data_IF_573766406685
#
_entry.id   IF_573766406685
#
_cell.length_a   1.000
_cell.length_b   1.000
_cell.length_c   1.000
_cell.angle_alpha   90.00
_cell.angle_beta   90.00
_cell.angle_gamma   90.00
#
_symmetry.space_group_name_H-M   'P 1'
#
loop_
_entity.id
_entity.type
_entity.pdbx_description
1 polymer ?
#
# COMPACT_ATOMS: atom_id res chain seq x y z
N UNK A 1 -50.50 11.15 -10.97
CA UNK A 1 -50.07 12.18 -10.87
C UNK A 1 -48.53 11.53 -10.34
N UNK A 2 -47.68 12.02 -11.49
CA UNK A 2 -46.24 11.16 -11.40
C UNK A 2 -45.46 12.19 -11.21
N UNK A 3 -44.69 12.25 -10.23
CA UNK A 3 -43.24 13.17 -10.03
C UNK A 3 -42.01 12.89 -10.72
N UNK A 4 -41.26 14.24 -11.08
CA UNK A 4 -40.23 13.78 -12.10
C UNK A 4 -39.28 13.49 -11.04
N UNK A 5 -38.65 12.38 -11.95
CA UNK A 5 -37.32 11.70 -11.35
C UNK A 5 -36.29 12.63 -11.71
N UNK A 6 -35.23 13.08 -10.80
CA UNK A 6 -33.74 13.78 -11.01
C UNK A 6 -33.23 12.95 -11.66
N UNK A 7 -32.71 13.66 -13.02
CA UNK A 7 -31.07 12.74 -13.35
C UNK A 7 -30.22 12.68 -12.04
N UNK A 8 -29.85 11.39 -11.81
CA UNK A 8 -28.43 11.38 -11.11
C UNK A 8 -27.24 11.80 -12.00
N UNK A 9 -26.85 12.92 -11.03
CA UNK A 9 -25.35 13.45 -11.52
C UNK A 9 -24.17 12.76 -11.95
N UNK A 10 -23.82 12.58 -12.65
CA UNK A 10 -22.64 11.41 -12.97
C UNK A 10 -21.50 11.97 -12.15
N UNK A 11 -20.72 11.29 -10.97
CA UNK A 11 -19.86 11.25 -10.73
C UNK A 11 -18.83 11.89 -10.96
N UNK A 12 -17.97 13.13 -10.46
CA UNK A 12 -17.08 13.67 -11.64
C UNK A 12 -15.61 12.21 -11.32
N UNK A 13 -15.25 12.40 -12.56
CA UNK A 13 -13.95 11.46 -13.24
C UNK A 13 -12.93 11.73 -12.53
N UNK A 14 -12.88 12.67 -11.97
CA UNK A 14 -11.48 13.11 -11.46
C UNK A 14 -11.07 12.51 -9.90
N UNK A 15 -11.59 10.77 -9.73
CA UNK A 15 -10.94 10.07 -9.24
C UNK A 15 -9.67 9.60 -9.31
N UNK A 16 -9.43 9.59 -10.86
CA UNK A 16 -8.28 9.02 -11.35
C UNK A 16 -6.86 9.32 -11.73
N UNK A 17 -6.47 10.58 -11.06
CA UNK A 17 -5.38 10.53 -11.30
C UNK A 17 -4.51 11.85 -9.91
N UNK A 18 -5.38 11.52 -8.72
CA UNK A 18 -5.00 12.43 -7.49
C UNK A 18 -3.48 11.77 -7.25
N UNK A 19 -2.33 13.13 -7.28
CA UNK A 19 -1.15 12.86 -7.04
C UNK A 19 -0.42 12.17 -6.09
N UNK A 20 -0.17 10.96 -7.07
CA UNK A 20 0.53 9.62 -6.34
C UNK A 20 2.46 10.26 -6.49
N UNK A 21 2.68 9.87 -5.55
CA UNK A 21 3.67 10.03 -5.07
C UNK A 21 4.40 9.46 -6.07
N UNK A 22 5.74 10.92 -6.99
CA UNK A 22 6.43 10.74 -7.97
C UNK A 22 7.37 9.47 -7.86
N UNK A 23 7.25 8.66 -9.36
CA UNK A 23 7.66 7.35 -9.63
C UNK A 23 9.10 7.35 -9.45
N UNK A 24 9.84 6.32 -8.92
CA UNK A 24 11.00 6.51 -8.65
C UNK A 24 12.01 6.19 -9.68
N UNK A 25 12.99 6.13 -10.49
CA UNK A 25 12.97 4.73 -11.70
C UNK A 25 14.78 4.37 -10.96
N UNK A 26 14.68 3.57 -10.82
CA UNK A 26 16.34 2.94 -10.01
C UNK A 26 17.04 2.79 -11.02
N UNK A 27 17.91 2.96 -10.71
CA UNK A 27 19.30 3.57 -11.79
C UNK A 27 20.27 1.56 -11.74
N UNK A 28 20.79 0.81 -12.84
CA UNK A 28 21.18 -0.29 -13.37
C UNK A 28 22.11 -0.71 -11.83
N UNK A 29 22.84 0.13 -10.98
CA UNK A 29 23.65 -0.22 -10.04
C UNK A 29 22.72 -0.47 -8.66
N UNK A 30 21.60 0.28 -8.44
CA UNK A 30 20.48 -0.02 -7.65
C UNK A 30 19.92 -1.32 -7.59
N UNK A 31 19.59 -1.31 -9.02
CA UNK A 31 18.80 -2.87 -9.44
C UNK A 31 19.22 -4.34 -9.45
N UNK A 32 20.82 -3.64 -9.38
CA UNK A 32 21.90 -4.94 -9.44
C UNK A 32 22.28 -5.26 -8.13
N UNK A 33 22.19 -4.33 -7.14
CA UNK A 33 22.18 -4.26 -5.73
C UNK A 33 20.66 -5.70 -5.15
N UNK A 34 19.56 -4.87 -5.58
CA UNK A 34 18.38 -4.97 -5.27
C UNK A 34 18.13 -6.53 -5.70
N UNK A 35 18.56 -7.07 -7.06
CA UNK A 35 18.81 -8.71 -7.54
C UNK A 35 19.96 -9.24 -6.78
N UNK A 36 21.10 -8.69 -6.63
CA UNK A 36 21.81 -9.53 -5.84
C UNK A 36 21.52 -9.79 -4.27
N UNK A 37 20.72 -8.78 -3.32
CA UNK A 37 19.91 -9.05 -2.52
C UNK A 37 19.16 -10.06 -2.23
N UNK A 38 18.26 -10.16 -3.63
CA UNK A 38 16.93 -11.20 -3.56
C UNK A 38 17.31 -12.37 -4.05
N UNK A 39 18.38 -12.70 -4.43
CA UNK A 39 19.06 -13.78 -4.96
C UNK A 39 19.75 -14.87 -3.44
N UNK A 40 20.02 -13.93 -2.65
CA UNK A 40 20.49 -14.50 -1.26
C UNK A 40 19.39 -14.58 -0.37
N UNK A 41 18.10 -13.44 -0.20
CA UNK A 41 17.25 -13.58 0.64
C UNK A 41 15.88 -13.33 0.05
N UNK A 42 14.61 -13.82 -0.57
CA UNK A 42 13.52 -13.05 -1.34
C UNK A 42 12.99 -12.68 -0.13
N UNK A 43 13.14 -12.68 1.05
CA UNK A 43 12.54 -12.70 2.10
C UNK A 43 13.24 -12.01 2.94
N UNK A 44 14.03 -10.50 3.11
CA UNK A 44 14.33 -9.71 3.83
C UNK A 44 13.02 -9.64 4.59
N UNK A 45 14.40 -9.82 5.78
CA UNK A 45 13.53 -8.94 7.36
C UNK A 45 13.90 -7.19 7.35
N UNK A 46 13.38 -6.39 8.29
CA UNK A 46 13.50 -5.02 8.70
C UNK A 46 15.36 -4.52 8.55
N UNK A 47 15.79 -5.20 9.70
CA UNK A 47 16.84 -4.75 9.82
C UNK A 47 17.75 -4.38 8.00
N UNK A 48 17.52 -6.05 7.29
CA UNK A 48 18.54 -6.50 6.08
C UNK A 48 17.82 -5.41 4.88
N UNK A 49 16.26 -4.62 4.73
CA UNK A 49 16.06 -4.27 4.22
C UNK A 49 16.48 -2.59 4.31
N UNK A 50 16.78 -2.05 5.70
CA UNK A 50 17.18 -0.63 5.77
C UNK A 50 18.54 -0.79 5.85
N UNK A 51 19.08 -1.65 6.14
CA UNK A 51 20.98 -1.80 5.21
C UNK A 51 21.32 -1.19 4.11
N UNK A 52 20.04 -2.03 3.25
CA UNK A 52 20.57 -2.15 1.37
C UNK A 52 19.45 -0.61 0.88
N UNK A 53 18.60 -0.17 1.63
CA UNK A 53 18.47 0.82 1.24
C UNK A 53 19.19 1.83 1.91
N UNK A 54 20.11 1.67 2.81
CA UNK A 54 21.14 2.91 3.48
C UNK A 54 22.20 3.04 2.21
N UNK A 55 22.44 1.60 1.67
CA UNK A 55 23.56 1.24 0.73
C UNK A 55 23.14 2.39 -0.47
N UNK A 56 21.82 1.88 -1.06
CA UNK A 56 21.66 1.99 -2.28
C UNK A 56 21.26 3.60 -2.73
N UNK A 57 20.88 4.36 -1.21
CA UNK A 57 20.66 5.88 -1.35
C UNK A 57 18.94 5.64 -1.68
N UNK A 58 17.92 4.74 -1.08
CA UNK A 58 16.69 4.74 -1.25
C UNK A 58 16.34 4.74 0.26
N UNK A 59 14.32 4.96 0.00
CA UNK A 59 13.80 4.47 1.30
C UNK A 59 13.20 3.86 1.65
N UNK A 60 13.47 2.98 2.77
CA UNK A 60 13.30 1.48 2.62
C UNK A 60 11.65 1.32 1.98
N UNK A 61 10.71 1.72 2.46
CA UNK A 61 9.84 1.37 1.92
C UNK A 61 9.67 0.89 0.55
N UNK A 62 10.34 1.33 -0.35
CA UNK A 62 11.03 1.60 -2.09
C UNK A 62 11.26 0.03 -2.01
N UNK A 63 12.14 -0.32 -1.20
CA UNK A 63 13.26 -1.44 -0.97
C UNK A 63 12.17 -2.55 -0.76
N UNK A 64 11.12 -2.13 0.08
CA UNK A 64 10.13 -3.14 0.71
C UNK A 64 8.93 -3.36 -0.60
N UNK A 65 8.52 -2.25 -1.20
CA UNK A 65 7.44 -2.63 -2.41
C UNK A 65 8.56 -3.60 -3.50
N UNK A 66 9.76 -2.83 -3.69
CA UNK A 66 10.41 -3.77 -4.78
C UNK A 66 10.37 -4.85 -4.86
N UNK A 67 10.54 -5.42 -3.37
CA UNK A 67 10.54 -7.21 -3.28
C UNK A 67 9.69 -8.03 -2.89
N UNK A 68 8.50 -7.49 -2.83
CA UNK A 68 7.21 -7.77 -2.82
C UNK A 68 7.11 -7.76 -4.32
N UNK A 69 7.07 -6.74 -5.33
CA UNK A 69 6.82 -6.66 -6.79
C UNK A 69 7.52 -7.97 -7.30
N UNK A 70 8.61 -7.80 -7.13
CA UNK A 70 9.27 -9.06 -7.51
C UNK A 70 9.49 -10.31 -7.21
N UNK A 71 9.02 -10.59 -6.08
CA UNK A 71 8.40 -12.35 -5.57
C UNK A 71 6.83 -12.16 -6.13
N UNK A 72 6.13 -11.41 -6.23
CA UNK A 72 4.69 -11.30 -7.50
C UNK A 72 4.89 -11.48 -8.81
N UNK A 73 6.63 -10.77 -9.35
CA UNK A 73 6.59 -11.67 -10.57
C UNK A 73 7.41 -12.88 -10.99
N UNK A 74 8.26 -13.45 -10.01
CA UNK A 74 8.89 -15.07 -9.85
C UNK A 74 7.83 -15.32 -9.91
N UNK A 75 6.90 -15.40 -8.71
CA UNK A 75 5.81 -16.55 -8.82
C UNK A 75 4.78 -16.81 -9.94
N UNK A 76 4.53 -15.47 -10.53
CA UNK A 76 4.15 -15.82 -11.84
C UNK A 76 4.87 -16.27 -12.78
N UNK A 77 6.10 -15.80 -13.39
CA UNK A 77 6.71 -16.98 -14.42
C UNK A 77 6.73 -18.48 -13.42
N UNK A 78 7.44 -18.88 -12.49
CA UNK A 78 7.15 -20.02 -11.83
C UNK A 78 5.42 -20.94 -12.01
N UNK A 79 4.30 -20.14 -12.33
CA UNK A 79 3.43 -20.78 -12.28
C UNK A 79 3.17 -20.90 -13.91
N UNK A 80 3.63 -19.79 -14.55
CA UNK A 80 3.81 -20.33 -16.14
C UNK A 80 4.59 -21.42 -16.24
N UNK A 81 5.82 -21.54 -15.75
CA UNK A 81 6.29 -22.30 -16.45
C UNK A 81 6.31 -24.07 -15.28
N UNK A 82 4.71 -24.07 -14.88
CA UNK A 82 5.25 -25.03 -13.90
C UNK A 82 6.25 -25.57 -12.94
N UNK A 83 7.22 -24.63 -12.50
CA UNK A 83 8.04 -25.03 -11.33
C UNK A 83 7.43 -24.20 -10.20
N UNK A 84 7.61 -25.53 -9.27
CA UNK A 84 7.46 -24.97 -7.94
C UNK A 84 8.30 -23.51 -7.15
N UNK A 85 7.39 -22.81 -6.11
CA UNK A 85 8.71 -21.79 -5.68
C UNK A 85 9.00 -22.14 -4.81
N UNK A 86 10.55 -22.27 -4.54
CA UNK A 86 11.23 -22.61 -3.52
C UNK A 86 11.12 -22.04 -1.95
N UNK A 87 9.82 -21.18 -1.61
CA UNK A 87 9.60 -21.18 0.03
C UNK A 87 10.67 -20.09 0.11
N UNK A 88 10.62 -19.54 1.33
CA UNK A 88 11.87 -18.92 2.11
C UNK A 88 13.07 -19.78 2.83
N UNK A 89 14.06 -19.41 2.54
CA UNK A 89 14.90 -20.42 2.72
C UNK A 89 15.02 -19.93 3.80
N UNK A 90 15.84 -20.71 5.02
CA UNK A 90 15.90 -19.95 7.00
C UNK A 90 14.67 -19.68 7.65
N UNK A 91 15.48 -19.28 8.80
CA UNK A 91 14.06 -19.10 9.98
C UNK A 91 13.88 -17.59 9.22
N UNK A 92 12.40 -17.29 9.64
CA UNK A 92 11.65 -16.07 8.85
C UNK A 92 12.61 -14.55 9.99
N UNK A 93 13.16 -13.77 8.66
CA UNK A 93 13.92 -12.42 9.65
C UNK A 93 12.77 -11.85 10.27
N UNK A 94 13.24 -10.72 10.87
CA UNK A 94 11.99 -10.11 11.92
C UNK A 94 10.82 -9.38 11.03
N UNK A 95 9.76 -9.33 11.04
CA UNK A 95 8.52 -8.51 10.86
C UNK A 95 9.03 -6.95 11.47
N UNK A 96 8.27 -6.01 10.77
CA UNK A 96 8.39 -4.81 11.78
C UNK A 96 7.83 -4.59 12.84
N UNK A 97 8.37 -4.02 13.93
CA UNK A 97 7.16 -3.67 15.28
C UNK A 97 5.86 -3.22 14.91
N UNK A 98 4.66 -3.83 15.59
CA UNK A 98 3.58 -3.47 15.09
C UNK A 98 3.45 -1.21 15.44
N UNK A 99 3.50 -0.56 14.72
CA UNK A 99 3.14 0.61 15.32
C UNK A 99 1.60 0.76 15.50
N UNK A 100 1.99 0.95 17.81
CA UNK A 100 0.42 1.47 18.43
C UNK A 100 0.14 3.01 17.69
N UNK A 101 -0.82 3.02 17.24
CA UNK A 101 -1.92 4.33 17.24
C UNK A 101 -2.75 4.75 18.29
N UNK A 102 -2.65 5.80 18.98
CA UNK A 102 -3.21 6.42 19.73
C UNK A 102 -4.86 6.49 19.31
N UNK A 103 -5.38 7.15 20.36
CA UNK A 103 -6.75 7.13 20.55
C UNK A 103 -6.79 8.85 19.70
N UNK A 104 -5.83 9.42 20.22
CA UNK A 104 -6.17 10.79 19.67
C UNK A 104 -5.49 10.88 18.17
N UNK A 105 -4.31 10.38 17.84
CA UNK A 105 -4.32 9.71 16.28
C UNK A 105 -5.11 9.24 15.62
N UNK A 106 -5.75 7.95 15.82
CA UNK A 106 -7.31 7.60 15.25
C UNK A 106 -7.97 8.41 15.13
N UNK A 107 -8.63 9.28 16.17
CA UNK A 107 -9.56 10.42 16.02
C UNK A 107 -9.28 11.41 14.41
N UNK A 108 -7.69 11.67 14.64
CA UNK A 108 -7.22 12.50 14.00
C UNK A 108 -7.78 11.77 12.41
N UNK A 109 -7.23 10.63 12.02
CA UNK A 109 -7.58 9.85 10.95
C UNK A 109 -9.08 9.83 10.65
N UNK A 110 -9.87 9.61 11.70
CA UNK A 110 -11.34 8.97 11.04
C UNK A 110 -11.58 10.46 10.99
N UNK A 111 -11.56 11.44 11.42
CA UNK A 111 -12.07 12.90 10.92
C UNK A 111 -11.60 13.03 8.96
N UNK A 112 -10.38 12.83 9.00
CA UNK A 112 -9.57 12.25 7.87
C UNK A 112 -10.37 11.98 6.77
N UNK A 113 -11.04 10.97 6.71
CA UNK A 113 -11.37 9.85 6.06
C UNK A 113 -12.98 9.72 5.72
N UNK A 114 -13.94 10.50 7.14
CA UNK A 114 -14.82 10.85 6.58
C UNK A 114 -14.78 12.17 5.41
N UNK A 115 -13.79 12.92 5.54
CA UNK A 115 -13.88 14.26 4.54
C UNK A 115 -13.32 13.04 3.33
N UNK A 116 -12.18 12.62 3.43
CA UNK A 116 -11.73 11.98 2.17
C UNK A 116 -11.27 10.36 2.20
N UNK A 117 -12.18 9.74 1.39
CA UNK A 117 -11.74 8.26 1.83
C UNK A 117 -10.33 7.81 0.98
N UNK A 118 -9.86 8.58 -0.19
CA UNK A 118 -8.89 8.49 -1.05
C UNK A 118 -7.82 9.79 -1.12
N UNK A 119 -7.16 9.81 0.43
CA UNK A 119 -6.46 11.04 0.33
C UNK A 119 -5.18 11.11 -0.49
N UNK A 120 -4.57 12.01 -1.27
CA UNK A 120 -3.27 12.08 -2.29
C UNK A 120 -2.01 11.92 -1.33
N UNK A 121 -0.90 11.95 -1.65
CA UNK A 121 0.10 12.15 -1.21
C UNK A 121 0.36 13.09 -0.26
N UNK A 122 -0.05 14.39 -1.02
CA UNK A 122 0.33 15.50 0.15
C UNK A 122 -0.72 15.70 1.05
N UNK A 123 -1.88 15.37 1.26
CA UNK A 123 -2.90 14.83 2.12
C UNK A 123 -2.43 13.97 3.04
N UNK A 124 -1.77 12.68 2.83
CA UNK A 124 -1.25 11.76 3.35
C UNK A 124 0.18 12.26 4.79
N UNK A 125 1.12 13.07 3.71
CA UNK A 125 2.13 14.18 4.20
C UNK A 125 1.65 15.04 5.33
N UNK A 126 0.64 15.49 5.32
CA UNK A 126 0.33 15.95 5.77
C UNK A 126 -0.30 15.58 7.40
N UNK A 127 -1.28 14.54 7.02
CA UNK A 127 -1.80 13.93 8.24
C UNK A 127 -0.24 13.28 8.98
N UNK A 128 0.34 13.29 8.27
CA UNK A 128 2.22 12.76 8.79
C UNK A 128 2.90 13.06 10.37
N UNK A 129 2.49 14.79 9.58
CA UNK A 129 3.27 15.79 10.17
C UNK A 129 2.34 16.14 11.83
N UNK A 130 0.60 15.72 11.35
CA UNK A 130 -0.33 16.28 12.49
C UNK A 130 0.02 15.35 13.58
N UNK A 131 -0.05 13.88 13.02
CA UNK A 131 0.14 12.57 14.16
C UNK A 131 1.22 11.99 14.33
N UNK A 132 2.51 12.66 14.32
CA UNK A 132 3.64 11.88 14.23
C UNK A 132 3.74 10.59 13.43
N UNK A 133 2.92 10.09 12.91
CA UNK A 133 3.26 8.82 12.17
C UNK A 133 3.56 8.84 10.98
N UNK A 134 4.85 8.12 10.21
CA UNK A 134 5.28 7.81 8.90
C UNK A 134 4.06 7.79 8.11
N UNK A 135 4.39 8.55 6.52
CA UNK A 135 3.36 8.85 5.90
C UNK A 135 2.79 6.62 4.87
N UNK A 136 3.71 6.07 5.58
CA UNK A 136 3.86 4.55 5.01
C UNK A 136 2.36 4.31 5.84
N UNK A 137 2.32 4.56 7.34
CA UNK A 137 1.42 3.93 8.21
C UNK A 137 -0.16 4.49 8.15
N UNK A 138 -0.24 5.60 7.51
CA UNK A 138 -1.09 6.62 6.85
C UNK A 138 -1.85 5.92 5.89
N UNK A 139 -0.78 5.13 4.96
CA UNK A 139 -1.50 5.22 3.62
C UNK A 139 -1.57 3.34 4.34
N UNK A 140 -1.16 2.74 4.55
CA UNK A 140 -1.86 1.24 5.25
C UNK A 140 -2.98 1.34 6.18
N UNK A 141 -3.46 2.21 6.90
CA UNK A 141 -4.45 2.94 7.87
C UNK A 141 -5.55 2.68 6.95
N UNK A 142 -5.64 3.63 6.09
CA UNK A 142 -6.25 4.47 4.94
C UNK A 142 -6.90 3.13 4.30
N UNK A 143 -6.11 2.27 3.99
CA UNK A 143 -6.08 1.60 2.82
C UNK A 143 -7.11 0.12 3.70
N UNK A 144 -6.29 -0.58 5.31
CA UNK A 144 -7.21 -0.94 5.96
C UNK A 144 -8.79 -0.40 5.95
N UNK A 145 -8.46 0.54 6.49
CA UNK A 145 -9.94 1.06 6.47
C UNK A 145 -10.92 1.30 5.71
N UNK A 146 -10.67 1.43 4.47
CA UNK A 146 -11.51 1.09 3.33
C UNK A 146 -11.78 -0.79 3.12
N UNK A 147 -11.11 -1.40 3.27
CA UNK A 147 -11.16 -2.77 3.32
C UNK A 147 -12.30 -3.40 4.43
N UNK A 148 -12.45 -2.71 5.55
CA UNK A 148 -13.27 -3.12 6.37
C UNK A 148 -14.53 -2.34 6.52
N UNK A 149 -14.37 -0.97 5.54
CA UNK A 149 -15.51 -0.58 5.52
C UNK A 149 -15.86 -0.24 3.97
N UNK A 150 -15.80 -1.14 2.55
CA UNK A 150 -16.16 -1.68 1.35
C UNK A 150 -17.70 -0.18 1.75
N UNK A 151 -17.77 0.55 1.31
CA UNK A 151 -19.33 1.28 1.52
C UNK A 151 -20.06 0.60 0.93
N UNK A 152 -21.31 0.82 1.60
CA UNK A 152 -22.53 0.60 0.77
C UNK A 152 -22.77 1.26 -0.57
N UNK A 153 -22.08 0.18 -1.63
CA UNK A 153 -22.17 0.94 -2.88
C UNK A 153 -22.59 -0.39 -3.67
N UNK A 154 -23.90 -0.89 -3.74
CA UNK A 154 -24.47 -2.37 -4.43
C UNK A 154 -24.58 -3.17 -3.93
N UNK A 155 -25.43 -3.25 -2.61
CA UNK A 155 -26.43 -4.81 -2.33
C UNK A 155 -28.01 -4.07 -2.44
N UNK A 156 -28.37 -3.76 -3.41
CA UNK A 156 -30.09 -4.26 -3.19
C UNK A 156 -30.62 -5.14 -2.98
N UNK A 157 -31.67 -4.79 -1.97
CA UNK A 157 -32.17 -6.01 -1.23
C UNK A 157 -32.71 -7.60 -2.05
N UNK A 158 -31.83 -8.21 -1.67
CA UNK A 158 -32.27 -9.76 -2.34
C UNK A 158 -33.56 -9.65 -2.22
N UNK A 159 -34.23 -9.89 -3.52
CA UNK A 159 -35.73 -10.22 -3.20
C UNK A 159 -35.96 -11.60 -3.01
N UNK A 160 -36.27 -12.22 -2.09
CA UNK A 160 -36.73 -13.39 -1.44
C UNK A 160 -37.95 -13.53 -2.55
N UNK A 161 -37.57 -14.64 -3.28
CA UNK A 161 -39.00 -15.09 -3.97
C UNK A 161 -39.24 -16.42 -3.26
#
# INVERSE_FOLDING_TARGET
MALPTAPGSPLPAEARGRGRRKRLVWTPSQRDALRASFERNPYPGMATREQLAQAIGVPEPRVQIWFQNERSRRLRQHRRESRPWPGPRGPPEGRRKRTAVTQSQTAVLLRAFERERFPDFATREELARETGLPESRIQIWFQNRRARHPGRAGRGPAAVS
#
